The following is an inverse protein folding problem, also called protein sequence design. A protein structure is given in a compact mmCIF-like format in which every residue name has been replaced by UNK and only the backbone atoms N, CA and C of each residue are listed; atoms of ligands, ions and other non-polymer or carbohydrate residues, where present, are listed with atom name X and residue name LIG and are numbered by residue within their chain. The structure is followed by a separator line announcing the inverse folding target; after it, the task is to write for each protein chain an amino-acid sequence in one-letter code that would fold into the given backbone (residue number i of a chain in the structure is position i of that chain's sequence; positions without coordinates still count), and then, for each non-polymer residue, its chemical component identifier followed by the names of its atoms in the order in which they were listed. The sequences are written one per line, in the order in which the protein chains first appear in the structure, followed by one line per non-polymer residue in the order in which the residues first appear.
data_IF_687274705999
#
_entry.id   IF_687274705999
#
_cell.length_a   1.000
_cell.length_b   1.000
_cell.length_c   1.000
_cell.angle_alpha   90.00
_cell.angle_beta   90.00
_cell.angle_gamma   90.00
#
_symmetry.space_group_name_H-M   'P 1'
#
loop_
_entity.id
_entity.type
_entity.pdbx_description
1 polymer ?
#
# COMPACT_ATOMS: atom_id res chain seq x y z
N UNK A 1 2.35 -1.97 13.83
CA UNK A 1 3.31 -2.35 15.03
C UNK A 1 2.64 -2.88 16.20
N UNK A 2 2.56 -3.80 16.85
CA UNK A 2 1.55 -4.54 18.24
C UNK A 2 -0.28 -4.46 17.80
N UNK A 3 -0.68 -3.53 18.50
CA UNK A 3 -2.26 -3.25 18.21
C UNK A 3 -2.76 -2.55 17.34
N UNK A 4 -1.89 -1.68 16.51
CA UNK A 4 -1.98 -0.73 15.90
C UNK A 4 -2.71 -1.28 14.21
N UNK A 5 -3.70 -0.86 13.73
CA UNK A 5 -4.06 -1.23 12.36
C UNK A 5 -3.00 -0.97 11.51
N UNK A 6 -2.76 -1.53 10.40
CA UNK A 6 -2.35 -1.34 9.19
C UNK A 6 -2.59 -0.31 8.24
N UNK A 7 -1.68 0.35 8.13
CA UNK A 7 -2.24 1.77 7.23
C UNK A 7 -2.49 1.80 6.26
N UNK A 8 -2.25 0.65 5.08
CA UNK A 8 -2.90 0.67 3.95
C UNK A 8 -4.42 -0.20 3.98
N UNK A 9 -4.25 -1.30 4.83
CA UNK A 9 -5.58 -1.46 5.36
C UNK A 9 -6.73 -0.42 5.56
N UNK A 10 -6.46 0.36 6.28
CA UNK A 10 -7.27 1.30 6.81
C UNK A 10 -7.22 2.72 5.81
N UNK A 11 -6.66 2.71 4.44
CA UNK A 11 -6.76 3.20 3.35
C UNK A 11 -7.80 2.85 2.35
N UNK A 12 -7.55 1.40 2.41
CA UNK A 12 -8.69 0.45 1.77
C UNK A 12 -10.27 0.62 2.36
N UNK A 13 -10.53 0.70 3.67
CA UNK A 13 -10.92 0.46 4.12
C UNK A 13 -12.17 2.11 4.33
N UNK A 14 -11.26 2.97 3.95
CA UNK A 14 -12.01 4.50 3.49
C UNK A 14 -12.11 4.73 2.54
N UNK A 15 -11.23 3.93 1.45
CA UNK A 15 -11.17 4.28 0.01
C UNK A 15 -12.50 3.34 -0.38
N UNK A 16 -13.00 1.84 0.20
CA UNK A 16 -14.19 1.15 0.12
C UNK A 16 -15.62 2.44 0.64
N UNK A 17 -15.52 3.19 1.43
CA UNK A 17 -16.23 3.71 2.07
C UNK A 17 -17.17 4.77 1.07
N UNK A 18 -15.81 5.45 0.68
CA UNK A 18 -15.36 6.14 -0.35
C UNK A 18 -16.38 6.16 -1.59
N UNK A 19 -16.24 4.71 -1.92
CA UNK A 19 -17.18 4.46 -3.20
C UNK A 19 -18.09 3.86 -3.07
N UNK A 20 -18.71 3.41 -1.86
CA UNK A 20 -20.11 3.62 -1.58
C UNK A 20 -20.83 4.31 -1.49
N UNK A 21 -20.73 5.85 -1.20
CA UNK A 21 -21.46 7.06 -1.74
C UNK A 21 -21.20 7.78 -2.81
N UNK A 22 -20.19 7.52 -3.46
CA UNK A 22 -19.81 8.32 -4.48
C UNK A 22 -20.56 7.14 -5.64
N UNK A 23 -20.74 7.92 -7.02
CA UNK A 23 -21.54 7.26 -8.14
C UNK A 23 -20.54 6.53 -8.88
N UNK A 24 -19.22 6.85 -9.12
CA UNK A 24 -18.18 6.41 -9.70
C UNK A 24 -17.65 5.43 -8.70
N UNK A 25 -17.02 4.21 -9.61
CA UNK A 25 -16.60 2.95 -8.84
C UNK A 25 -14.94 2.86 -8.62
N UNK A 26 -14.11 3.75 -8.73
CA UNK A 26 -13.14 3.87 -8.61
C UNK A 26 -12.59 4.94 -7.74
N UNK A 27 -11.72 5.39 -7.10
CA UNK A 27 -10.63 5.78 -6.47
C UNK A 27 -9.80 6.26 -7.76
N UNK A 28 -9.47 7.06 -8.67
CA UNK A 28 -7.95 7.00 -9.66
C UNK A 28 -7.22 7.72 -8.54
N UNK A 29 -7.22 8.88 -7.99
CA UNK A 29 -6.56 9.72 -7.28
C UNK A 29 -6.76 9.79 -5.66
N UNK A 30 -6.00 9.38 -4.71
CA UNK A 30 -6.35 9.66 -3.53
C UNK A 30 -5.21 9.79 -2.22
N UNK A 31 -5.40 10.65 -1.46
CA UNK A 31 -4.44 10.93 -0.45
C UNK A 31 -5.28 10.63 1.27
N UNK A 32 -3.46 9.97 1.68
CA UNK A 32 -4.37 9.62 3.37
C UNK A 32 -3.08 10.39 4.15
N UNK A 33 -4.15 11.31 5.42
CA UNK A 33 -3.12 11.22 6.28
C UNK A 33 -3.51 10.67 7.67
N UNK A 34 -2.48 10.17 8.06
CA UNK A 34 -2.46 9.24 9.59
C UNK A 34 -2.02 10.10 10.38
N UNK A 35 -3.34 10.79 11.69
CA UNK A 35 -2.96 12.15 12.61
C UNK A 35 -3.06 11.42 13.69
N UNK A 36 -3.33 10.08 13.93
CA UNK A 36 -3.40 9.93 15.24
C UNK A 36 -3.78 8.10 15.30
N UNK A 37 -3.13 7.69 16.35
CA UNK A 37 -3.16 5.89 16.70
C UNK A 37 -4.31 5.63 16.39
N UNK A 38 -4.36 4.59 15.96
CA UNK A 38 -6.38 3.70 16.25
C UNK A 38 -5.68 2.75 16.96
N UNK A 39 -6.97 2.27 17.88
CA UNK A 39 -6.90 0.84 18.44
C UNK A 39 -7.74 -0.01 17.77
N UNK A 40 -7.36 -1.59 18.37
CA UNK A 40 -8.54 -2.64 17.47
C UNK A 40 -9.80 -2.61 18.19
N UNK A 41 -10.49 -1.34 17.72
CA UNK A 41 -12.19 -1.11 18.59
C UNK A 41 -12.99 -0.41 17.35
N UNK A 42 -14.09 -0.66 17.46
CA UNK A 42 -15.63 -0.08 16.85
C UNK A 42 -14.93 1.52 16.48
N UNK A 43 -14.96 1.92 14.77
CA UNK A 43 -14.62 3.17 14.19
C UNK A 43 -15.68 3.44 13.38
N UNK A 44 -15.83 4.85 13.71
CA UNK A 44 -16.72 5.54 12.67
C UNK A 44 -16.11 6.22 11.55
N UNK A 45 -17.05 5.72 10.04
CA UNK A 45 -16.33 6.00 8.93
C UNK A 45 -17.32 7.25 8.70
N UNK A 46 -16.80 8.69 8.68
CA UNK A 46 -17.77 9.99 8.24
C UNK A 46 -17.38 10.58 6.91
N UNK A 47 -18.47 10.14 5.59
CA UNK A 47 -18.13 10.97 4.18
C UNK A 47 -18.74 12.07 3.88
N UNK A 48 -18.18 12.76 3.93
CA UNK A 48 -18.38 13.94 3.10
C UNK A 48 -18.23 14.16 1.37
N UNK A 49 -19.04 14.59 0.76
CA UNK A 49 -18.99 14.44 -0.86
C UNK A 49 -19.10 16.23 -1.17
N UNK A 50 -17.58 16.28 -1.78
CA UNK A 50 -17.20 17.64 -2.41
C UNK A 50 -17.95 17.87 -3.50
N UNK A 51 -18.12 17.04 -4.87
CA UNK A 51 -18.49 17.21 -6.02
C UNK A 51 -19.26 15.54 -6.27
N UNK A 52 -20.15 15.74 -7.01
CA UNK A 52 -20.71 14.89 -8.34
C UNK A 52 -20.72 15.55 -9.54
N UNK A 53 -19.64 14.76 -10.22
CA UNK A 53 -19.64 15.55 -11.92
C UNK A 53 -20.14 14.06 -12.81
N UNK A 54 -20.09 14.45 -13.83
CA UNK A 54 -20.71 13.77 -15.18
C UNK A 54 -19.43 13.01 -15.32
N UNK A 55 -18.00 12.98 -15.02
CA UNK A 55 -16.75 11.99 -15.43
C UNK A 55 -16.27 11.57 -13.98
N UNK A 56 -16.39 12.20 -13.03
CA UNK A 56 -15.47 11.94 -11.79
C UNK A 56 -16.58 12.84 -10.76
N UNK A 57 -15.98 12.37 -9.86
CA UNK A 57 -16.70 12.60 -7.76
C UNK A 57 -15.77 12.71 -7.03
N UNK A 58 -15.88 13.43 -6.26
CA UNK A 58 -14.53 13.87 -5.24
C UNK A 58 -15.56 13.77 -3.67
N UNK A 59 -14.72 13.53 -2.82
CA UNK A 59 -15.11 13.35 -1.09
C UNK A 59 -13.72 13.52 -0.41
N UNK A 60 -13.98 13.59 1.17
CA UNK A 60 -12.91 12.73 2.22
C UNK A 60 -13.96 11.66 3.14
N UNK A 61 -12.93 11.08 3.46
CA UNK A 61 -13.54 10.32 4.53
C UNK A 61 -12.73 10.91 5.83
N UNK A 62 -13.54 10.23 6.60
CA UNK A 62 -12.61 10.28 8.20
C UNK A 62 -13.18 9.60 9.21
N UNK A 63 -12.35 8.71 9.37
CA UNK A 63 -11.93 7.74 10.37
C UNK A 63 -11.74 8.59 11.81
N UNK A 64 -12.94 8.16 12.35
CA UNK A 64 -13.09 8.89 13.84
C UNK A 64 -13.14 7.83 14.72
N UNK A 65 -12.33 7.92 15.86
CA UNK A 65 -12.53 7.10 17.57
C UNK A 65 -11.99 7.69 18.21
N UNK A 66 -13.56 7.24 19.54
CA UNK A 66 -13.29 7.96 20.68
C UNK A 66 -13.15 9.86 20.41
N UNK A 67 -14.08 10.47 19.33
CA UNK A 67 -14.69 11.37 19.44
C UNK A 67 -12.93 12.27 18.33
N UNK A 68 -12.31 11.67 18.00
CA UNK A 68 -10.98 12.01 17.27
C UNK A 68 -10.68 11.46 16.26
N UNK A 69 -10.21 12.56 15.08
CA UNK A 69 -10.68 11.98 13.84
C UNK A 69 -8.82 11.73 13.91
N UNK A 70 -8.78 10.01 13.96
CA UNK A 70 -7.33 9.69 13.46
C UNK A 70 -6.81 9.82 12.07
N UNK A 71 -7.76 9.78 11.33
CA UNK A 71 -7.01 9.02 9.59
C UNK A 71 -8.30 10.06 8.88
N UNK A 72 -7.35 10.76 7.82
CA UNK A 72 -8.38 11.32 6.70
C UNK A 72 -8.10 10.54 5.61
N UNK A 73 -8.55 10.77 4.39
CA UNK A 73 -8.52 9.92 3.48
C UNK A 73 -9.22 11.06 2.00
N UNK A 74 -8.71 11.49 1.20
CA UNK A 74 -9.20 12.47 0.43
C UNK A 74 -8.98 11.72 -0.92
N UNK A 75 -10.56 11.79 -1.85
CA UNK A 75 -9.93 10.96 -3.18
C UNK A 75 -11.15 11.56 -3.80
N UNK A 76 -10.61 11.17 -5.63
CA UNK A 76 -11.22 11.44 -6.67
C UNK A 76 -11.40 10.48 -7.58
N UNK A 77 -13.27 10.11 -7.75
CA UNK A 77 -13.32 8.64 -8.20
C UNK A 77 -13.80 8.84 -9.85
N UNK A 78 -13.46 7.60 -10.73
CA UNK A 78 -13.84 8.34 -12.04
C UNK A 78 -14.44 6.21 -12.15
N UNK A 79 -14.59 6.21 -13.51
CA UNK A 79 -14.83 4.90 -14.00
C UNK A 79 -14.12 5.03 -15.32
N UNK A 80 -13.17 3.66 -14.83
CA UNK A 80 -12.26 3.16 -16.40
C UNK A 80 -12.76 3.02 -17.20
N UNK A 81 -14.26 2.50 -17.63
CA UNK A 81 -15.32 2.11 -18.82
C UNK A 81 -14.93 3.37 -19.49
N UNK A 82 -15.33 4.24 -18.93
CA UNK A 82 -16.14 5.45 -19.07
C UNK A 82 -14.97 6.74 -19.87
N UNK A 83 -13.62 6.11 -19.07
CA UNK A 83 -12.18 7.50 -19.39
C UNK A 83 -11.91 7.11 -20.77
N UNK A 84 -11.68 8.00 -21.62
CA UNK A 84 -11.40 8.07 -22.76
C UNK A 84 -9.91 8.89 -22.63
N UNK A 85 -8.91 8.49 -23.59
CA UNK A 85 -7.55 9.03 -23.51
C UNK A 85 -6.49 7.96 -24.10
N UNK A 86 -5.22 8.27 -23.76
CA UNK A 86 -4.33 7.61 -24.61
C UNK A 86 -3.92 6.50 -23.48
N UNK A 87 -3.65 5.57 -23.42
CA UNK A 87 -3.53 3.95 -22.95
C UNK A 87 -2.17 3.46 -23.22
N UNK A 88 -1.24 3.70 -24.11
CA UNK A 88 0.05 3.21 -24.78
C UNK A 88 0.93 3.57 -23.76
N UNK A 89 0.95 4.09 -22.49
CA UNK A 89 1.83 4.04 -21.95
C UNK A 89 2.43 2.84 -20.97
N UNK A 90 2.95 1.73 -21.90
CA UNK A 90 3.48 0.28 -20.90
C UNK A 90 4.76 1.29 -20.50
N UNK A 91 5.14 0.91 -18.90
CA UNK A 91 6.62 1.21 -18.66
C UNK A 91 6.65 -0.03 -19.23
N UNK A 92 7.94 -0.43 -19.86
CA UNK A 92 8.74 -2.04 -19.46
C UNK A 92 9.25 -2.26 -18.18
N UNK A 93 8.65 -3.71 -17.43
CA UNK A 93 9.22 -4.13 -16.27
C UNK A 93 10.56 -3.57 -16.23
N UNK A 94 10.98 -2.71 -14.91
CA UNK A 94 11.73 -2.30 -14.24
C UNK A 94 13.18 -3.50 -14.39
N UNK A 95 14.72 -3.41 -15.32
CA UNK A 95 15.31 -4.52 -15.13
C UNK A 95 15.67 -5.08 -13.88
N UNK A 96 15.89 -4.87 -12.78
CA UNK A 96 15.75 -5.57 -11.35
C UNK A 96 14.58 -6.26 -11.31
N UNK A 97 14.00 -6.58 -12.05
CA UNK A 97 12.80 -8.00 -12.12
C UNK A 97 13.72 -8.73 -12.90
N UNK A 98 14.55 -8.36 -13.86
CA UNK A 98 14.81 -9.45 -14.77
C UNK A 98 16.04 -9.85 -14.54
N UNK A 99 16.92 -9.20 -13.63
CA UNK A 99 18.53 -9.71 -13.04
C UNK A 99 18.14 -11.38 -12.51
N UNK A 100 17.18 -11.64 -11.92
CA UNK A 100 16.89 -12.90 -11.10
C UNK A 100 15.35 -13.41 -11.51
N UNK A 101 15.12 -14.82 -11.69
CA UNK A 101 14.15 -15.80 -11.36
C UNK A 101 13.31 -15.27 -9.59
N UNK A 102 11.94 -15.46 -10.28
CA UNK A 102 11.44 -14.95 -8.92
C UNK A 102 11.20 -16.27 -8.09
N UNK A 103 11.96 -17.48 -8.25
CA UNK A 103 12.14 -18.54 -7.13
C UNK A 103 13.28 -17.84 -6.64
N UNK A 104 14.03 -17.32 -6.78
CA UNK A 104 15.46 -16.18 -5.94
C UNK A 104 15.11 -15.52 -5.21
N UNK A 105 13.90 -15.02 -5.15
CA UNK A 105 13.03 -13.87 -4.50
C UNK A 105 12.97 -14.12 -3.05
N UNK A 106 13.35 -13.55 -1.95
CA UNK A 106 12.94 -14.06 -0.60
C UNK A 106 11.44 -13.61 -0.19
N UNK A 107 11.46 -14.26 0.50
CA UNK A 107 9.51 -14.44 1.30
C UNK A 107 9.36 -13.54 2.34
N UNK A 108 8.80 -12.45 2.28
CA UNK A 108 8.93 -12.14 3.17
C UNK A 108 8.77 -12.60 5.05
N UNK A 109 9.44 -12.57 5.85
CA UNK A 109 9.31 -12.94 7.05
C UNK A 109 9.49 -11.81 8.08
N UNK A 110 8.27 -11.20 8.65
CA UNK A 110 8.36 -10.62 9.55
C UNK A 110 8.62 -10.80 10.70
N UNK A 111 8.69 -11.66 11.20
CA UNK A 111 9.25 -12.45 12.51
C UNK A 111 10.56 -12.30 12.62
N UNK A 112 11.61 -12.20 11.09
CA UNK A 112 12.29 -11.85 11.43
C UNK A 112 13.03 -10.22 11.08
N UNK A 113 12.29 -9.56 10.62
CA UNK A 113 12.30 -8.14 11.16
C UNK A 113 11.98 -7.31 12.24
N UNK A 114 10.88 -8.10 13.20
CA UNK A 114 10.28 -7.46 14.27
C UNK A 114 10.45 -8.39 15.17
N UNK A 115 11.58 -9.10 15.57
CA UNK A 115 11.53 -9.80 16.58
C UNK A 115 10.47 -10.69 16.85
N UNK A 116 9.83 -10.95 16.67
CA UNK A 116 8.71 -12.53 16.92
C UNK A 116 7.22 -11.17 16.75
N UNK A 117 7.00 -10.14 16.20
CA UNK A 117 5.40 -10.14 15.86
C UNK A 117 5.22 -10.20 14.61
N UNK A 118 4.66 -10.86 14.07
CA UNK A 118 3.68 -11.39 12.47
C UNK A 118 2.40 -10.79 12.72
N UNK A 119 1.99 -9.37 11.65
CA UNK A 119 0.86 -8.97 11.70
C UNK A 119 0.01 -10.08 11.06
N UNK A 120 -1.47 -10.44 11.31
CA UNK A 120 -2.25 -11.69 11.27
C UNK A 120 -2.42 -11.18 9.58
N UNK A 121 -2.69 -10.20 9.03
CA UNK A 121 -3.17 -10.23 7.27
C UNK A 121 -1.12 -11.15 6.25
N UNK A 122 -0.05 -10.88 6.37
CA UNK A 122 0.97 -11.70 6.19
C UNK A 122 0.48 -13.12 5.91
N UNK A 123 -0.80 -13.43 6.83
CA UNK A 123 -0.96 -14.88 6.45
C UNK A 123 -1.48 -15.21 5.01
N UNK A 124 -2.34 -14.02 4.55
CA UNK A 124 -3.30 -14.04 3.07
C UNK A 124 -2.09 -13.43 2.21
N UNK A 125 -1.09 -12.70 2.10
CA UNK A 125 -0.27 -12.45 1.50
C UNK A 125 1.00 -13.18 1.05
N UNK A 126 1.08 -13.25 -0.22
CA UNK A 126 2.52 -13.76 -0.71
C UNK A 126 3.75 -12.93 -0.87
N UNK A 127 4.28 -12.06 -0.39
CA UNK A 127 5.44 -11.52 -0.87
C UNK A 127 6.65 -11.50 -0.73
N UNK A 128 7.12 -11.79 -1.58
CA UNK A 128 8.54 -11.72 -2.31
C UNK A 128 9.56 -10.74 -2.64
N UNK A 129 10.55 -10.58 -2.17
CA UNK A 129 11.53 -9.12 -1.76
C UNK A 129 12.81 -10.07 -3.05
N UNK A 130 12.78 -8.62 -3.71
CA UNK A 130 14.71 -8.85 -3.93
C UNK A 130 15.54 -9.45 -2.95
N UNK A 131 16.90 -10.08 -3.13
CA UNK A 131 17.23 -10.80 -2.09
C UNK A 131 18.79 -9.47 -2.09
N UNK A 132 19.13 -8.68 -2.48
CA UNK A 132 20.31 -7.81 -2.40
C UNK A 132 19.21 -6.99 -1.37
N UNK A 133 18.03 -6.61 -1.41
CA UNK A 133 16.64 -5.64 -0.13
C UNK A 133 16.31 -6.26 0.91
N UNK A 134 17.02 -7.34 1.20
CA UNK A 134 16.48 -8.07 2.70
C UNK A 134 17.58 -7.54 3.80
N UNK A 135 17.73 -6.03 4.04
CA UNK A 135 18.44 -5.72 4.82
C UNK A 135 18.81 -6.09 6.04
N UNK A 136 17.47 -6.95 6.82
CA UNK A 136 17.48 -7.83 7.89
C UNK A 136 18.40 -9.42 7.99
N UNK A 137 18.64 -9.21 7.20
CA UNK A 137 19.34 -10.84 6.59
C UNK A 137 20.69 -10.88 6.35
N UNK A 138 21.33 -8.83 6.59
CA UNK A 138 22.57 -9.09 6.21
C UNK A 138 23.50 -8.41 7.74
N UNK A 139 24.90 -9.23 7.34
CA UNK A 139 25.74 -9.45 8.29
C UNK A 139 25.62 -7.58 9.05
N UNK A 140 26.03 -7.52 10.64
CA UNK A 140 25.66 -6.45 11.38
C UNK A 140 26.72 -5.16 11.32
N UNK A 141 27.91 -5.53 9.98
CA UNK A 141 29.27 -4.83 10.13
C UNK A 141 29.35 -4.82 9.07
N UNK A 142 28.32 -5.05 7.85
CA UNK A 142 28.39 -4.39 7.02
C UNK A 142 28.11 -3.29 6.20
N UNK A 143 28.36 -2.37 5.31
CA UNK A 143 28.64 -0.99 5.09
C UNK A 143 27.46 -1.50 4.36
N UNK A 144 26.12 -0.33 4.74
CA UNK A 144 24.75 -0.62 4.11
C UNK A 144 25.00 0.47 2.95
N UNK A 145 26.40 1.67 2.61
CA UNK A 145 26.36 2.69 2.15
C UNK A 145 26.04 2.59 0.24
N UNK A 146 26.58 1.47 0.16
CA UNK A 146 26.21 0.92 -1.48
C UNK A 146 24.89 0.30 -1.74
N UNK A 147 23.71 0.29 -1.10
CA UNK A 147 22.57 -0.14 -1.16
C UNK A 147 21.64 0.97 -1.02
N UNK A 148 21.01 0.94 -2.21
CA UNK A 148 19.73 2.17 -2.77
C UNK A 148 18.84 1.85 -1.18
N UNK A 149 17.82 2.78 -0.91
CA UNK A 149 16.78 2.87 -0.66
C UNK A 149 15.44 2.32 -1.42
N UNK A 150 15.41 1.28 -1.49
CA UNK A 150 14.77 1.17 -2.61
C UNK A 150 14.11 -0.45 -2.44
N UNK A 151 13.04 -0.57 -2.35
CA UNK A 151 12.66 -2.65 -2.18
C UNK A 151 11.56 -2.45 -3.39
N UNK A 152 11.93 -4.19 -3.53
CA UNK A 152 11.02 -4.56 -5.03
C UNK A 152 11.00 -5.80 -4.69
N UNK A 153 9.67 -6.42 -5.08
CA UNK A 153 9.28 -7.57 -4.51
C UNK A 153 7.87 -7.90 -5.76
N UNK A 154 7.47 -9.08 -5.38
CA UNK A 154 6.40 -9.67 -5.92
C UNK A 154 5.13 -9.78 -5.02
N UNK A 155 4.20 -9.07 -5.26
CA UNK A 155 2.66 -9.01 -4.57
C UNK A 155 1.89 -9.70 -4.68
N UNK A 156 0.95 -11.33 -3.99
CA UNK A 156 -0.35 -11.81 -4.42
C UNK A 156 -1.01 -11.94 -2.83
N UNK A 157 -1.98 -11.32 -2.87
CA UNK A 157 -2.86 -12.03 -2.11
C UNK A 157 -3.85 -12.72 -2.68
N UNK A 158 -4.29 -13.96 -1.80
CA UNK A 158 -5.42 -14.88 -2.08
C UNK A 158 -6.60 -14.61 -2.04
N UNK A 159 -7.32 -15.19 -2.90
CA UNK A 159 -8.94 -14.28 -3.78
C UNK A 159 -8.57 -14.14 -5.20
N UNK A 160 -7.46 -14.34 -5.96
CA UNK A 160 -7.79 -13.64 -7.42
C UNK A 160 -6.97 -12.35 -7.81
N UNK A 161 -7.40 -11.89 -8.63
CA UNK A 161 -6.86 -10.48 -9.28
C UNK A 161 -7.11 -9.79 -7.98
N UNK A 162 -5.85 -8.57 -8.28
CA UNK A 162 -6.04 -7.74 -7.33
C UNK A 162 -7.07 -6.23 -7.73
N UNK A 163 -8.20 -5.92 -6.96
CA UNK A 163 -8.56 -4.57 -6.84
C UNK A 163 -7.97 -3.61 -6.25
N UNK A 164 -8.83 -2.41 -6.74
CA UNK A 164 -8.65 -1.43 -6.09
C UNK A 164 -8.03 -0.71 -4.74
N UNK A 165 -9.03 -2.03 -3.84
CA UNK A 165 -9.12 -1.82 -2.53
C UNK A 165 -7.80 -2.48 -2.01
N UNK A 166 -7.07 -3.99 -3.08
CA UNK A 166 -6.15 -4.23 -2.77
C UNK A 166 -4.95 -3.56 -3.18
N UNK A 167 -5.12 -2.79 -4.33
CA UNK A 167 -3.84 -1.80 -4.54
C UNK A 167 -3.63 -0.54 -3.54
N UNK A 168 -4.62 -0.08 -2.94
CA UNK A 168 -4.35 0.85 -1.25
C UNK A 168 -3.71 0.16 -0.35
N UNK A 169 -3.96 -1.52 -0.43
CA UNK A 169 -3.23 -2.05 0.79
C UNK A 169 -1.96 -2.49 0.24
N UNK A 170 -1.46 -2.51 -0.80
CA UNK A 170 -0.60 -2.76 -1.30
C UNK A 170 0.25 -1.45 -0.99
N UNK A 171 0.02 -0.76 -1.41
CA UNK A 171 1.01 1.09 -0.83
C UNK A 171 1.46 1.10 -0.18
N UNK A 172 1.32 0.27 1.13
CA UNK A 172 2.04 0.42 2.22
C UNK A 172 2.62 -1.15 2.66
N UNK A 173 2.47 -1.58 1.90
CA UNK A 173 2.88 -3.01 2.81
C UNK A 173 4.07 -3.47 2.79
N UNK A 174 5.20 -2.74 2.11
CA UNK A 174 6.54 -3.10 2.12
C UNK A 174 7.23 -2.37 2.88
N UNK A 175 8.17 -3.21 3.75
CA UNK A 175 9.17 -2.81 5.29
C UNK A 175 9.85 -1.47 4.75
N UNK A 176 9.77 -0.24 5.55
CA UNK A 176 10.13 1.13 5.09
C UNK A 176 11.77 0.79 3.95
N UNK A 177 11.91 1.56 3.25
CA UNK A 177 12.70 1.58 2.17
C UNK A 177 14.17 2.15 2.26
N UNK A 178 13.91 3.01 3.52
CA UNK A 178 14.71 3.88 4.05
C UNK A 178 16.06 2.40 4.60
N UNK A 179 15.13 1.61 5.23
CA UNK A 179 16.01 0.68 6.00
C UNK A 179 16.80 0.15 5.06
N UNK A 180 16.45 0.19 3.95
CA UNK A 180 17.24 -0.89 3.37
C UNK A 180 18.88 -0.48 2.84
N UNK A 181 18.92 1.11 3.32
CA UNK A 181 20.19 1.82 3.07
C UNK A 181 20.91 2.29 4.59
N UNK A 182 20.12 2.58 5.54
CA UNK A 182 20.55 2.56 6.67
C UNK A 182 20.52 1.53 7.86
N UNK A 183 20.04 0.45 7.51
CA UNK A 183 19.78 -0.57 8.61
C UNK A 183 18.37 -0.34 9.49
N UNK A 184 18.88 -1.01 10.36
CA UNK A 184 17.42 -1.03 11.08
C UNK A 184 17.10 0.33 11.89
N UNK A 185 16.32 1.05 11.40
CA UNK A 185 16.42 2.75 12.21
C UNK A 185 15.00 2.73 13.69
N UNK A 186 14.64 1.58 13.78
CA UNK A 186 13.34 1.44 14.51
C UNK A 186 11.93 1.82 13.76
N UNK A 187 11.18 2.70 14.43
CA UNK A 187 9.50 2.98 14.41
C UNK A 187 9.49 3.89 12.86
N UNK A 188 9.32 3.60 11.58
CA UNK A 188 9.19 4.54 11.01
C UNK A 188 7.24 4.50 10.52
N UNK A 189 6.58 5.23 10.61
CA UNK A 189 5.27 5.64 10.85
C UNK A 189 4.98 6.51 9.40
N UNK A 190 4.27 5.82 8.42
CA UNK A 190 3.77 6.49 6.85
C UNK A 190 2.78 7.65 7.76
N UNK A 191 3.21 9.00 7.58
CA UNK A 191 2.58 9.87 7.75
C UNK A 191 1.58 10.53 7.25
N UNK A 192 1.49 10.14 6.13
CA UNK A 192 0.86 10.94 4.41
C UNK A 192 1.77 9.62 3.38
N UNK A 193 0.19 9.31 2.65
CA UNK A 193 0.39 8.34 1.41
C UNK A 193 -0.51 8.72 0.64
N UNK A 194 -0.17 9.17 -0.71
CA UNK A 194 -1.35 9.57 -2.24
C UNK A 194 -0.66 8.46 -3.17
N UNK A 195 -2.20 7.81 -3.76
CA UNK A 195 -1.96 7.05 -4.55
C UNK A 195 -2.71 7.62 -5.95
N UNK A 196 -2.33 7.08 -7.42
CA UNK A 196 -3.04 7.59 -7.98
C UNK A 196 -3.09 6.06 -9.09
N UNK A 197 -3.90 5.32 -8.96
CA UNK A 197 -4.20 4.05 -9.91
C UNK A 197 -4.77 4.59 -11.29
N UNK A 198 -4.08 4.36 -12.00
CA UNK A 198 -3.79 4.38 -13.65
C UNK A 198 -4.41 3.13 -14.36
N UNK A 199 -4.75 2.09 -13.67
CA UNK A 199 -5.29 0.47 -14.43
C UNK A 199 -5.58 -0.17 -13.41
N UNK A 200 -6.34 -1.15 -13.56
CA UNK A 200 -6.41 -2.46 -12.61
C UNK A 200 -5.85 -3.40 -13.22
N UNK A 201 -5.18 -4.17 -12.05
CA UNK A 201 -3.94 -5.29 -12.99
C UNK A 201 -5.08 -6.61 -13.23
N UNK A 202 -4.13 -7.00 -14.41
CA UNK A 202 -4.91 -8.40 -14.94
C UNK A 202 -4.19 -9.36 -14.62
N UNK A 203 -3.52 -9.51 -14.04
CA UNK A 203 -2.66 -10.58 -13.23
C UNK A 203 -3.22 -10.51 -11.71
N UNK A 204 -2.76 -12.14 -10.98
CA UNK A 204 -3.18 -11.99 -9.95
C UNK A 204 -1.69 -11.60 -9.36
N UNK A 205 -0.63 -11.45 -9.61
CA UNK A 205 0.69 -11.47 -9.06
C UNK A 205 1.29 -9.84 -9.70
N UNK A 206 1.32 -8.98 -8.56
CA UNK A 206 1.70 -7.78 -9.20
C UNK A 206 3.52 -7.32 -8.73
N UNK A 207 4.01 -7.11 -9.37
CA UNK A 207 5.50 -6.10 -9.37
C UNK A 207 5.30 -4.84 -8.87
N UNK A 208 5.86 -4.72 -7.06
CA UNK A 208 6.11 -3.96 -6.55
C UNK A 208 7.37 -3.21 -6.69
N UNK A 209 7.83 -1.49 -7.23
CA UNK A 209 9.13 -1.09 -6.73
C UNK A 209 8.59 0.23 -5.88
N UNK A 210 9.38 0.28 -4.64
CA UNK A 210 9.08 1.43 -3.62
C UNK A 210 10.79 2.01 -3.63
#
# INVERSE_FOLDING_TARGET
VGNTPHGGYLMAIMHKALTEVLPHSTAISSSVQYLDRIDPKPILLEVDVFKVGKGSSSGIVKLVQDERVCTTFTGTCSDFHHMKGYDGLEKPLPEIFKDKDKDEYINLNYDEITKGFTPSFIHQLECSIHPDQVWWKRDKEEDNSNYDARCCAYLKMEGGLPDQFCLSFYSDILPPVVCNKYGALGWVPTITLTTHIRQLPSTETIYADF
#
